data_IF_625614493377
#
_entry.id   IF_625614493377
#
_cell.length_a   1.000
_cell.length_b   1.000
_cell.length_c   1.000
_cell.angle_alpha   90.00
_cell.angle_beta   90.00
_cell.angle_gamma   90.00
#
_symmetry.space_group_name_H-M   'P 1'
#
loop_
_entity.id
_entity.type
_entity.pdbx_description
1 polymer ?
#
# COMPACT_ATOMS: atom_id res chain seq x y z
N UNK A 1 5.58 19.78 45.39
CA UNK A 1 6.93 18.73 44.62
C UNK A 1 6.05 17.85 44.25
N UNK A 2 5.33 17.17 42.89
CA UNK A 2 4.75 16.62 42.72
C UNK A 2 5.32 15.39 41.51
N UNK A 3 5.49 14.08 42.23
CA UNK A 3 6.17 13.46 41.41
C UNK A 3 5.46 12.64 40.18
N UNK A 4 5.03 12.70 38.91
CA UNK A 4 3.71 11.86 38.05
C UNK A 4 4.68 10.21 37.56
N UNK A 5 4.36 9.12 38.51
CA UNK A 5 4.71 8.09 38.54
C UNK A 5 4.04 7.68 36.98
N UNK A 6 5.41 7.62 36.00
CA UNK A 6 4.97 6.94 34.86
C UNK A 6 4.34 5.21 35.11
N UNK A 7 3.17 5.27 34.48
CA UNK A 7 2.69 3.60 34.60
C UNK A 7 3.40 3.08 32.93
N UNK A 8 4.06 2.18 32.95
CA UNK A 8 4.84 1.47 32.30
C UNK A 8 4.23 0.95 31.07
N UNK A 9 2.86 0.62 31.00
CA UNK A 9 2.12 0.22 30.29
C UNK A 9 1.18 0.45 29.31
N UNK A 10 1.89 1.62 28.68
CA UNK A 10 1.39 2.67 27.39
C UNK A 10 2.84 3.13 26.71
N UNK A 11 3.60 2.09 26.58
CA UNK A 11 4.67 2.77 25.54
C UNK A 11 4.15 1.57 24.24
N UNK A 12 2.75 1.80 23.85
CA UNK A 12 2.41 1.68 22.18
C UNK A 12 3.41 2.07 21.25
N UNK A 13 4.45 1.46 21.16
CA UNK A 13 5.37 1.93 20.06
C UNK A 13 4.41 2.03 18.92
N UNK A 14 4.37 3.03 18.49
CA UNK A 14 3.93 3.40 17.55
C UNK A 14 5.04 2.80 16.09
N UNK A 15 4.66 1.92 15.43
CA UNK A 15 5.14 1.48 14.74
C UNK A 15 5.12 2.37 13.57
N UNK A 16 6.21 3.20 13.25
CA UNK A 16 6.04 3.43 12.28
C UNK A 16 5.58 3.30 10.96
N UNK A 17 4.81 3.20 10.21
CA UNK A 17 4.35 2.40 9.05
C UNK A 17 5.32 2.87 7.67
N UNK A 18 5.93 2.16 7.67
CA UNK A 18 6.71 2.22 6.68
C UNK A 18 5.75 1.97 5.43
N UNK A 19 5.83 3.43 4.73
CA UNK A 19 4.84 3.93 3.50
C UNK A 19 5.11 4.75 2.33
N UNK A 20 5.11 4.29 1.06
CA UNK A 20 5.47 5.05 -0.13
C UNK A 20 4.36 5.32 -0.92
N UNK A 21 3.96 6.88 -0.97
CA UNK A 21 3.09 7.12 -1.69
C UNK A 21 3.67 7.48 -3.10
N UNK A 22 3.09 7.01 -4.34
CA UNK A 22 3.20 7.98 -5.16
C UNK A 22 1.91 8.45 -6.03
N UNK A 23 2.25 9.49 -6.58
CA UNK A 23 0.73 10.40 -7.46
C UNK A 23 1.23 10.38 -8.83
N UNK A 24 -0.14 10.78 -9.29
CA UNK A 24 -0.07 10.37 -10.76
C UNK A 24 -0.45 11.34 -11.30
N UNK A 25 -0.26 12.00 -12.39
CA UNK A 25 -1.60 12.80 -13.31
C UNK A 25 -2.56 11.82 -13.06
N UNK A 26 -4.11 12.71 -13.49
CA UNK A 26 -5.24 11.83 -13.23
C UNK A 26 -5.18 10.81 -14.29
N UNK A 27 -5.36 9.47 -14.64
CA UNK A 27 -5.18 8.24 -15.89
C UNK A 27 -6.41 7.87 -15.53
N UNK A 28 -7.20 7.30 -16.89
CA UNK A 28 -8.35 6.17 -16.46
C UNK A 28 -8.27 5.11 -15.42
N UNK A 29 -8.71 4.39 -14.88
CA UNK A 29 -8.46 3.07 -14.11
C UNK A 29 -8.63 2.25 -15.47
N UNK A 30 -9.36 2.03 -16.16
CA UNK A 30 -9.43 1.19 -17.54
C UNK A 30 -8.08 0.88 -18.45
N UNK A 31 -6.68 2.10 -18.00
CA UNK A 31 -5.67 1.78 -18.76
C UNK A 31 -4.66 1.14 -17.84
N UNK A 32 -5.22 1.01 -16.41
CA UNK A 32 -3.64 0.99 -15.67
C UNK A 32 -4.59 -1.21 -15.54
N UNK A 33 -3.22 -1.80 -15.54
CA UNK A 33 -3.05 -3.59 -16.17
C UNK A 33 -2.23 -3.82 -14.70
N UNK A 34 -1.37 -2.97 -14.21
CA UNK A 34 -0.19 -3.24 -13.34
C UNK A 34 0.42 -2.42 -12.86
N UNK A 35 0.74 -2.26 -11.08
CA UNK A 35 1.20 -2.07 -10.69
C UNK A 35 3.17 -2.28 -10.68
N UNK A 36 3.95 -1.72 -11.46
CA UNK A 36 5.39 -2.60 -11.52
C UNK A 36 6.32 -1.81 -10.25
N UNK A 37 6.93 -2.77 -9.42
CA UNK A 37 7.84 -1.97 -8.72
C UNK A 37 9.49 -2.11 -9.31
N UNK A 38 10.83 -1.76 -9.13
CA UNK A 38 11.82 -2.14 -9.94
C UNK A 38 12.44 -1.90 -8.54
N UNK A 39 12.93 -3.25 -7.98
CA UNK A 39 13.58 -3.26 -6.93
C UNK A 39 15.39 -3.51 -7.02
N UNK A 40 16.11 -3.01 -6.69
CA UNK A 40 17.14 -2.99 -5.80
C UNK A 40 17.93 -3.46 -4.66
N UNK A 41 18.09 -4.95 -4.87
CA UNK A 41 18.72 -5.69 -3.13
C UNK A 41 19.76 -4.73 -3.48
N UNK A 42 20.81 -4.67 -1.95
CA UNK A 42 22.29 -4.42 -1.61
C UNK A 42 22.54 -5.92 -1.00
N UNK A 43 21.72 -6.33 -0.55
CA UNK A 43 21.88 -7.59 0.34
C UNK A 43 20.63 -8.27 0.86
N UNK A 44 19.62 -7.69 1.67
CA UNK A 44 19.02 -8.17 2.50
C UNK A 44 17.05 -7.90 2.20
N UNK A 45 16.29 -8.08 1.69
CA UNK A 45 14.72 -8.18 0.91
C UNK A 45 14.06 -7.48 2.62
N UNK A 46 14.70 -6.01 3.08
CA UNK A 46 13.84 -5.59 4.09
C UNK A 46 14.03 -3.88 4.04
N UNK A 47 13.15 -3.51 3.64
CA UNK A 47 11.87 -3.60 4.26
C UNK A 47 10.85 -4.49 3.13
N UNK A 48 10.33 -5.87 3.28
CA UNK A 48 9.25 -6.60 2.23
C UNK A 48 8.06 -5.57 2.24
N UNK A 49 7.28 -5.56 0.73
CA UNK A 49 5.94 -4.99 0.69
C UNK A 49 4.66 -6.35 1.40
N UNK A 50 3.99 -5.51 2.11
CA UNK A 50 3.14 -6.05 2.51
C UNK A 50 2.04 -5.87 2.22
N UNK A 51 1.39 -4.56 1.27
CA UNK A 51 0.69 -3.91 0.51
C UNK A 51 0.50 -3.40 -0.20
N UNK A 52 -0.34 -3.36 -1.50
CA UNK A 52 0.14 -2.56 -2.43
C UNK A 52 -1.73 -1.73 -3.37
N UNK A 53 -2.08 -0.80 -2.42
CA UNK A 53 -3.25 -0.05 -3.24
C UNK A 53 -3.07 1.02 -4.17
N UNK A 54 -4.01 0.89 -4.88
CA UNK A 54 -4.48 1.77 -6.11
C UNK A 54 -5.64 3.20 -5.30
N UNK A 55 -5.05 4.15 -5.38
CA UNK A 55 -5.65 5.49 -4.88
C UNK A 55 -6.70 5.97 -6.57
N UNK A 56 -7.59 6.01 -6.14
CA UNK A 56 -8.91 6.32 -7.41
C UNK A 56 -9.84 7.60 -6.53
N UNK A 57 -9.68 8.45 -7.71
CA UNK A 57 -10.69 9.55 -7.35
C UNK A 57 -12.34 8.92 -7.07
N UNK A 58 -12.55 9.64 -6.07
CA UNK A 58 -14.33 9.41 -6.20
C UNK A 58 -15.01 9.24 -6.86
N UNK A 59 -16.30 9.12 -6.57
CA UNK A 59 -17.77 8.82 -7.07
C UNK A 59 -18.31 10.59 -7.00
N UNK A 60 -18.87 10.64 -8.48
CA UNK A 60 -19.35 11.92 -8.71
C UNK A 60 -18.51 12.73 -9.26
N UNK A 61 -18.80 13.98 -10.04
CA UNK A 61 -18.19 14.84 -11.22
C UNK A 61 -17.81 15.74 -9.26
N UNK A 62 -16.33 16.32 -9.60
CA UNK A 62 -16.10 17.37 -8.05
C UNK A 62 -15.89 16.97 -7.19
N UNK A 63 -16.20 15.31 -6.58
CA UNK A 63 -15.73 14.66 -5.63
C UNK A 63 -14.25 15.04 -5.35
N UNK A 64 -13.72 15.12 -3.95
CA UNK A 64 -12.41 15.41 -3.66
C UNK A 64 -12.19 14.00 -2.47
N UNK A 65 -13.16 13.34 -2.72
CA UNK A 65 -12.74 11.77 -1.71
C UNK A 65 -11.73 10.97 -2.64
N UNK A 66 -11.19 10.19 -1.61
CA UNK A 66 -10.11 8.73 -2.36
C UNK A 66 -10.49 8.08 -2.18
N UNK A 67 -10.86 6.77 -2.65
CA UNK A 67 -11.50 5.81 -2.87
C UNK A 67 -10.13 4.56 -2.84
N UNK A 68 -9.76 4.26 -2.08
CA UNK A 68 -8.24 3.13 -1.82
C UNK A 68 -8.56 1.44 -2.02
N UNK A 69 -8.01 1.21 -3.26
CA UNK A 69 -8.33 -0.21 -3.66
C UNK A 69 -7.28 -0.56 -3.18
N UNK A 70 -7.24 -1.73 -2.68
CA UNK A 70 -6.46 -3.23 -2.28
C UNK A 70 -5.75 -3.63 -3.39
N UNK A 71 -4.95 -3.85 -4.37
CA UNK A 71 -4.52 -4.71 -5.04
C UNK A 71 -3.60 -5.80 -4.69
N UNK A 72 -3.12 -5.58 -3.33
CA UNK A 72 -2.31 -6.75 -3.06
C UNK A 72 -2.09 -6.39 -1.58
N UNK A 73 -2.15 -8.13 -0.68
CA UNK A 73 -2.16 -8.31 0.89
C UNK A 73 -1.43 -9.27 0.68
N UNK A 74 -0.24 -9.02 1.67
CA UNK A 74 0.33 -10.26 1.93
C UNK A 74 -0.63 -11.43 2.74
N UNK A 75 -1.59 -10.92 3.52
CA UNK A 75 -1.99 -11.85 4.45
C UNK A 75 -2.92 -12.83 3.77
N UNK A 76 -3.65 -12.02 2.74
CA UNK A 76 -4.43 -13.01 2.03
C UNK A 76 -4.46 -12.97 1.03
N UNK A 77 -2.93 -12.87 0.13
CA UNK A 77 -2.80 -13.11 -1.12
C UNK A 77 -1.86 -13.87 -1.48
N UNK A 78 -1.06 -14.80 -2.22
CA UNK A 78 -0.02 -15.26 -2.49
C UNK A 78 1.12 -14.46 -2.81
N UNK A 79 1.94 -14.25 -2.65
CA UNK A 79 3.51 -13.25 -2.39
C UNK A 79 3.49 -13.61 -3.61
N UNK A 80 3.67 -12.23 -4.51
CA UNK A 80 4.15 -12.14 -5.39
C UNK A 80 6.20 -12.56 -5.75
N UNK A 81 6.34 -13.41 -6.45
CA UNK A 81 7.58 -13.89 -6.76
C UNK A 81 8.38 -12.35 -7.44
N UNK A 82 8.87 -11.90 -5.99
CA UNK A 82 10.00 -11.01 -5.65
C UNK A 82 11.31 -11.42 -6.48
N UNK A 83 11.31 -10.44 -7.92
CA UNK A 83 12.56 -10.21 -8.34
C UNK A 83 13.33 -9.46 -8.30
N UNK A 84 14.75 -9.64 -7.78
CA UNK A 84 15.95 -8.78 -6.73
C UNK A 84 17.61 -9.63 -7.69
N UNK A 85 17.83 -8.35 -8.36
CA UNK A 85 17.35 -7.44 -8.80
C UNK A 85 16.58 -7.03 -10.32
N UNK A 86 15.58 -6.94 -9.79
CA UNK A 86 14.11 -6.84 -11.17
C UNK A 86 13.17 -6.23 -11.15
N UNK A 87 12.31 -6.55 -11.35
CA UNK A 87 10.93 -5.43 -11.62
C UNK A 87 10.03 -6.79 -11.05
N UNK A 88 9.28 -6.67 -9.69
CA UNK A 88 8.07 -7.04 -9.64
C UNK A 88 6.87 -6.73 -10.02
N UNK A 89 6.36 -6.83 -10.66
CA UNK A 89 4.75 -6.72 -11.16
C UNK A 89 3.37 -7.20 -9.91
N UNK A 90 2.75 -6.51 -9.59
CA UNK A 90 1.65 -6.11 -8.84
C UNK A 90 0.17 -6.25 -10.05
N UNK A 91 -0.48 -7.26 -10.45
CA UNK A 91 -1.42 -6.99 -11.48
C UNK A 91 -2.61 -6.86 -11.20
N UNK A 92 -3.53 -5.93 -11.80
CA UNK A 92 -4.60 -4.98 -11.89
C UNK A 92 -5.47 -6.12 -12.58
N UNK A 93 -6.44 -6.91 -11.66
CA UNK A 93 -7.88 -7.49 -12.07
C UNK A 93 -8.92 -6.34 -11.58
N UNK A 94 -9.78 -5.89 -12.95
CA UNK A 94 -10.65 -5.01 -12.30
C UNK A 94 -11.94 -5.37 -11.64
N UNK A 95 -11.92 -6.65 -12.09
CA UNK A 95 -13.40 -7.37 -11.09
C UNK A 95 -12.83 -7.96 -9.81
N UNK A 96 -11.55 -7.79 -9.32
CA UNK A 96 -11.36 -8.86 -8.26
C UNK A 96 -10.95 -7.41 -7.35
N UNK A 97 -10.41 -5.94 -7.81
CA UNK A 97 -9.96 -4.68 -7.21
C UNK A 97 -11.33 -4.36 -7.02
N UNK A 98 -12.42 -3.77 -7.96
CA UNK A 98 -13.36 -3.80 -7.95
C UNK A 98 -14.01 -4.38 -6.60
N UNK A 99 -14.21 -5.15 -6.47
CA UNK A 99 -14.86 -6.20 -5.56
C UNK A 99 -14.34 -5.70 -3.96
N UNK A 100 -12.70 -5.93 -3.90
CA UNK A 100 -11.92 -5.47 -2.54
C UNK A 100 -12.13 -4.02 -2.27
N UNK A 101 -12.75 -3.08 -3.17
CA UNK A 101 -12.82 -1.67 -2.97
C UNK A 101 -14.91 -1.46 -2.74
N UNK A 102 -15.28 -2.54 -2.75
CA UNK A 102 -16.90 -2.28 -2.51
C UNK A 102 -17.59 -1.85 -3.90
N UNK A 103 -16.68 -1.62 -4.97
CA UNK A 103 -17.21 -1.34 -6.51
C UNK A 103 -18.04 -2.29 -7.43
N UNK A 104 -18.46 -1.85 -8.24
CA UNK A 104 -18.87 -2.57 -9.63
C UNK A 104 -17.97 -2.41 -9.78
N UNK A 105 -17.50 -3.13 -11.21
CA UNK A 105 -16.18 -3.25 -11.91
C UNK A 105 -16.64 -2.50 -13.16
N UNK A 106 -17.73 -2.03 -13.53
CA UNK A 106 -17.94 -0.11 -14.43
C UNK A 106 -17.52 0.65 -13.25
N UNK A 107 -17.82 0.77 -11.68
CA UNK A 107 -17.69 1.76 -11.00
C UNK A 107 -15.86 1.98 -11.36
N UNK A 108 -15.33 1.21 -10.98
CA UNK A 108 -14.07 1.30 -10.77
C UNK A 108 -13.33 1.40 -12.07
N UNK A 109 -13.90 1.34 -13.25
CA UNK A 109 -13.32 1.17 -14.60
C UNK A 109 -13.53 3.34 -15.33
N UNK A 110 -14.62 3.69 -14.70
CA UNK A 110 -15.43 5.11 -14.89
C UNK A 110 -13.75 6.09 -13.88
N UNK A 111 -13.48 5.27 -12.76
CA UNK A 111 -13.07 6.23 -12.15
C UNK A 111 -11.34 6.83 -12.74
N UNK A 112 -10.57 7.94 -11.88
CA UNK A 112 -9.58 8.32 -12.14
C UNK A 112 -8.49 7.38 -11.24
N UNK A 113 -7.51 6.79 -11.70
CA UNK A 113 -6.22 7.16 -10.82
C UNK A 113 -5.74 7.72 -10.36
N UNK A 114 -5.03 8.87 -9.02
CA UNK A 114 -4.06 9.31 -8.52
C UNK A 114 -3.35 8.89 -7.71
N UNK A 115 -2.87 7.75 -7.72
CA UNK A 115 -1.72 7.00 -7.26
C UNK A 115 -1.76 5.45 -6.79
N UNK A 116 -0.86 5.47 -5.94
CA UNK A 116 -0.30 4.37 -5.32
C UNK A 116 0.30 4.70 -4.08
N UNK A 117 0.02 3.29 -2.93
CA UNK A 117 0.13 2.88 -1.62
C UNK A 117 1.03 1.87 -1.61
N UNK A 118 2.16 1.89 -0.92
CA UNK A 118 2.73 0.77 -1.36
C UNK A 118 3.51 0.72 0.75
N UNK A 119 2.77 -0.33 1.36
CA UNK A 119 2.93 -0.26 2.69
C UNK A 119 3.98 -1.65 2.61
N UNK A 120 5.04 -1.56 3.76
CA UNK A 120 6.13 -2.43 3.94
C UNK A 120 5.88 -2.90 5.14
N UNK A 121 6.39 -3.97 5.57
CA UNK A 121 6.55 -4.86 7.11
C UNK A 121 7.14 -3.72 7.61
N UNK A 122 7.12 -3.59 8.91
CA UNK A 122 7.83 -3.02 9.85
C UNK A 122 8.51 -4.46 10.33
N UNK A 123 9.83 -3.75 9.82
CA UNK A 123 11.62 -4.35 10.24
C UNK A 123 11.48 -4.54 11.93
N UNK A 124 11.71 -5.88 12.23
CA UNK A 124 12.44 -6.29 13.74
C UNK A 124 12.99 -4.49 13.95
N UNK A 125 12.60 -4.21 14.56
CA UNK A 125 13.31 -2.97 15.27
C UNK A 125 14.18 -3.49 16.20
N UNK A 126 15.22 -4.15 15.89
CA UNK A 126 16.46 -4.74 16.77
C UNK A 126 16.95 -3.53 18.18
N UNK A 127 15.78 -3.65 18.81
CA UNK A 127 16.62 -2.75 20.02
C UNK A 127 17.99 -3.75 20.73
N UNK A 128 18.69 -3.06 20.55
CA UNK A 128 19.87 -3.37 20.60
C UNK A 128 19.96 -1.98 21.66
N UNK A 129 19.30 -3.23 23.26
CA UNK A 129 19.16 -2.46 24.61
C UNK A 129 21.00 -3.02 24.69
N UNK A 130 21.82 -2.10 24.94
CA UNK A 130 23.14 -2.09 26.00
C UNK A 130 22.58 -1.53 27.41
#
# INVERSE_FOLDING_TARGET
>A
MLMIKQNPEQAKKVASQRLLQVTFPATSASQVRAVGLFLLNRGVLDPLITSVKLLLSGGGSGSTATVVVPIFEASKDTSPTYTCPGMTNFTVSSSVAASRAGLSSPDFLSRSVLGVWLEFNIGLATIVGN
#
